data_IF_101810637675
#
_entry.id   IF_101810637675
#
_cell.length_a   1.000
_cell.length_b   1.000
_cell.length_c   1.000
_cell.angle_alpha   90.00
_cell.angle_beta   90.00
_cell.angle_gamma   90.00
#
_symmetry.space_group_name_H-M   'P 1'
#
loop_
_entity.id
_entity.type
_entity.pdbx_description
1 polymer ?
#
# COMPACT_ATOMS: atom_id res chain seq x y z
N UNK A 1 -4.85 6.36 4.34
CA UNK A 1 -5.80 7.29 3.35
C UNK A 1 -6.79 6.58 3.37
N UNK A 2 -8.04 7.29 3.92
CA UNK A 2 -9.17 6.22 3.36
C UNK A 2 -10.23 6.88 2.11
N UNK A 3 -10.46 6.55 1.36
CA UNK A 3 -11.75 6.39 -0.07
C UNK A 3 -12.75 6.39 -0.34
N UNK A 4 -13.64 6.79 -0.90
CA UNK A 4 -15.08 6.21 -1.20
C UNK A 4 -14.61 5.60 -2.89
N UNK A 5 -15.06 4.15 -2.78
CA UNK A 5 -15.54 3.43 -3.94
C UNK A 5 -16.29 3.20 -3.80
N UNK A 6 -17.72 3.01 -4.84
CA UNK A 6 -19.04 2.50 -4.91
C UNK A 6 -19.49 2.81 -3.35
N UNK A 7 -19.68 3.73 -3.05
CA UNK A 7 -20.29 3.93 -1.94
C UNK A 7 -19.56 3.48 -0.21
N UNK A 8 -18.55 2.46 -0.67
CA UNK A 8 -18.04 2.22 0.57
C UNK A 8 -16.56 2.80 1.24
N UNK A 9 -16.06 2.37 2.53
CA UNK A 9 -15.17 3.62 2.92
C UNK A 9 -13.81 2.19 2.75
N UNK A 10 -13.18 2.81 1.96
CA UNK A 10 -11.60 1.90 2.00
C UNK A 10 -10.65 2.56 2.63
N UNK A 11 -10.05 1.88 2.85
CA UNK A 11 -8.58 2.07 4.15
C UNK A 11 -7.37 2.20 3.33
N UNK A 12 -6.74 3.03 2.86
CA UNK A 12 -5.56 2.83 2.28
C UNK A 12 -3.99 2.45 2.41
N UNK A 13 -2.95 2.11 2.43
CA UNK A 13 -1.74 2.31 3.61
C UNK A 13 -0.60 2.68 2.51
N UNK A 14 -0.25 3.90 2.33
CA UNK A 14 0.92 3.55 1.05
C UNK A 14 2.11 3.52 2.17
N UNK A 15 3.20 3.11 1.15
CA UNK A 15 4.67 2.94 1.93
C UNK A 15 5.65 2.73 0.64
N UNK A 16 6.91 2.90 0.79
CA UNK A 16 7.63 2.94 0.07
C UNK A 16 8.66 4.14 -0.15
N UNK A 17 10.08 4.38 -1.03
CA UNK A 17 10.48 5.56 -1.09
C UNK A 17 9.53 6.74 -2.28
N UNK A 18 9.25 8.28 -1.86
CA UNK A 18 8.99 8.80 -2.79
C UNK A 18 10.46 8.90 -4.38
N UNK A 19 10.20 8.13 -5.07
CA UNK A 19 10.49 8.03 -5.80
C UNK A 19 9.85 9.25 -7.34
N UNK A 20 10.40 10.23 -7.41
CA UNK A 20 10.46 10.93 -9.01
C UNK A 20 9.88 10.44 -9.53
N UNK A 21 9.37 9.43 -10.19
CA UNK A 21 9.07 8.68 -11.09
C UNK A 21 7.37 7.73 -10.59
N UNK A 22 6.27 8.91 -10.33
CA UNK A 22 5.23 8.65 -10.24
C UNK A 22 4.60 7.40 -10.49
N UNK A 23 4.91 6.57 -11.59
CA UNK A 23 3.77 5.83 -12.71
C UNK A 23 4.07 4.85 -12.46
N UNK A 24 4.32 3.68 -11.25
CA UNK A 24 4.21 2.44 -10.40
C UNK A 24 4.33 2.20 -9.36
N UNK A 25 3.02 1.10 -8.92
CA UNK A 25 2.85 0.67 -7.29
C UNK A 25 2.49 -0.43 -7.48
N UNK A 26 2.91 -1.14 -6.42
CA UNK A 26 2.84 -2.29 -6.09
C UNK A 26 1.38 -2.73 -5.06
N UNK A 27 0.30 -2.84 -5.31
CA UNK A 27 -0.72 -2.97 -4.05
C UNK A 27 -0.84 -4.42 -4.09
N UNK A 28 -1.20 -4.33 -2.64
CA UNK A 28 -0.79 -5.32 -1.34
C UNK A 28 -2.30 -5.06 -0.84
N UNK A 29 -2.89 -6.72 -1.08
CA UNK A 29 -4.02 -6.73 -0.85
C UNK A 29 -3.62 -7.56 0.08
N UNK A 30 -4.83 -7.72 1.57
CA UNK A 30 -4.79 -8.76 2.63
C UNK A 30 -5.60 -9.41 2.76
N UNK A 31 -5.67 -11.13 3.54
CA UNK A 31 -6.99 -12.11 3.63
C UNK A 31 -7.75 -11.28 4.20
N UNK A 32 -9.20 -12.38 4.58
CA UNK A 32 -10.13 -12.06 5.69
C UNK A 32 -9.72 -11.67 6.83
N UNK A 33 -10.52 -11.06 7.65
CA UNK A 33 -10.10 -10.42 9.13
C UNK A 33 -9.07 -9.88 9.06
N UNK A 34 -8.19 -9.29 8.23
CA UNK A 34 -7.71 -8.54 8.43
C UNK A 34 -7.10 -7.00 8.03
N UNK A 35 -6.14 -6.10 8.35
CA UNK A 35 -6.05 -5.33 7.73
C UNK A 35 -4.48 -4.65 7.15
N UNK A 36 -4.78 -3.74 6.51
CA UNK A 36 -3.13 -3.07 6.08
C UNK A 36 -1.66 -3.05 6.64
N UNK A 37 -1.99 -3.72 8.01
CA UNK A 37 -0.75 -3.49 9.21
C UNK A 37 -0.21 -5.09 8.36
N UNK A 38 -0.80 -5.99 8.34
CA UNK A 38 0.02 -7.57 7.80
C UNK A 38 1.21 -7.13 6.95
N UNK A 39 0.95 -6.21 6.17
CA UNK A 39 2.16 -5.85 5.15
C UNK A 39 3.16 -5.22 5.60
N UNK A 40 2.90 -5.20 6.76
CA UNK A 40 4.41 -3.97 7.00
C UNK A 40 5.80 -4.21 7.26
N UNK A 41 6.14 -5.36 7.19
CA UNK A 41 7.86 -5.95 6.91
C UNK A 41 8.32 -6.02 5.58
N UNK A 42 6.46 -6.77 4.41
CA UNK A 42 6.85 -6.42 3.49
C UNK A 42 6.91 -5.08 2.75
N UNK A 43 6.50 -4.13 3.11
CA UNK A 43 5.84 -2.45 2.83
C UNK A 43 7.93 -2.38 2.99
N UNK A 44 8.40 -2.84 4.25
CA UNK A 44 9.59 -1.87 4.07
C UNK A 44 10.52 -2.87 3.14
N UNK A 45 10.58 -4.25 2.87
CA UNK A 45 11.90 -4.83 2.31
C UNK A 45 11.25 -3.98 0.68
N UNK A 46 10.45 -3.75 0.54
CA UNK A 46 10.00 -3.48 -0.96
C UNK A 46 10.44 -1.62 -0.93
N UNK A 47 10.33 -1.16 0.22
CA UNK A 47 10.48 0.32 0.06
C UNK A 47 12.07 0.21 -0.45
N UNK A 48 12.74 -0.49 0.56
CA UNK A 48 14.29 -0.48 0.58
C UNK A 48 15.14 -1.11 -1.26
N UNK A 49 14.15 -1.73 -1.85
CA UNK A 49 14.39 -2.03 -3.08
C UNK A 49 13.69 -1.02 -3.97
N UNK A 50 13.33 0.58 -3.78
CA UNK A 50 12.98 1.34 -4.32
C UNK A 50 11.35 0.86 -5.06
N UNK A 51 10.53 0.34 -4.67
CA UNK A 51 9.52 0.01 -4.94
C UNK A 51 8.03 0.74 -4.07
N UNK A 52 7.57 1.31 -4.36
CA UNK A 52 6.23 1.73 -3.65
C UNK A 52 5.51 1.17 -3.67
N UNK A 53 4.82 1.43 -2.51
CA UNK A 53 3.45 0.06 -1.82
C UNK A 53 2.09 0.78 -1.49
N UNK A 54 0.75 0.42 -2.04
CA UNK A 54 -0.61 0.83 -1.70
C UNK A 54 -2.04 -0.22 -1.18
#
# INVERSE_FOLDING_TARGET
MNIKINNKNINIRTGGYDLKNKNRALMLIHGAGMDGSIWQLQTRYLASKGIRTL
#
